data_IF_403911632472
#
_entry.id   IF_403911632472
#
_cell.length_a   1.000
_cell.length_b   1.000
_cell.length_c   1.000
_cell.angle_alpha   90.00
_cell.angle_beta   90.00
_cell.angle_gamma   90.00
#
_symmetry.space_group_name_H-M   'P 1'
#
loop_
_entity.id
_entity.type
_entity.pdbx_description
1 polymer ?
#
# COMPACT_ATOMS: atom_id res chain seq x y z
N UNK A 1 -9.21 -25.47 -0.13
CA UNK A 1 -8.25 -24.52 -0.21
C UNK A 1 -6.99 -25.55 0.61
N UNK A 2 -5.81 -25.46 -0.23
CA UNK A 2 -4.48 -25.69 -0.10
C UNK A 2 -3.70 -24.53 0.82
N UNK A 3 -2.74 -24.97 1.93
CA UNK A 3 -1.83 -24.23 2.02
C UNK A 3 -0.64 -24.50 1.56
N UNK A 4 0.41 -23.48 0.97
CA UNK A 4 1.78 -23.47 0.84
C UNK A 4 2.76 -22.43 1.94
N UNK A 5 3.68 -22.94 2.19
CA UNK A 5 4.55 -21.94 3.05
C UNK A 5 5.40 -21.19 1.91
N UNK A 6 5.88 -19.88 2.34
CA UNK A 6 6.51 -18.79 1.28
C UNK A 6 7.27 -17.91 2.17
N UNK A 7 8.89 -17.59 2.23
CA UNK A 7 9.28 -16.62 2.74
C UNK A 7 8.86 -15.18 3.06
N UNK A 8 8.99 -14.78 3.63
CA UNK A 8 8.57 -13.13 3.73
C UNK A 8 10.30 -12.30 3.75
N UNK A 9 10.54 -11.23 2.54
CA UNK A 9 11.12 -10.48 2.94
C UNK A 9 10.90 -9.21 2.75
N UNK A 10 11.69 -8.29 3.14
CA UNK A 10 11.38 -6.87 3.15
C UNK A 10 11.80 -6.02 1.49
N UNK A 11 10.90 -5.58 1.35
CA UNK A 11 10.88 -4.84 0.21
C UNK A 11 12.14 -4.27 -0.16
N UNK A 12 12.85 -3.30 0.87
CA UNK A 12 14.33 -3.09 0.48
C UNK A 12 15.41 -4.31 0.16
N UNK A 13 14.94 -5.50 0.39
CA UNK A 13 16.19 -5.83 0.69
C UNK A 13 15.52 -7.00 -1.21
N UNK A 14 14.76 -7.04 -1.85
CA UNK A 14 14.82 -7.40 -3.25
C UNK A 14 14.53 -6.33 -4.54
N UNK A 15 14.21 -5.03 -3.94
CA UNK A 15 13.93 -4.36 -4.78
C UNK A 15 14.86 -3.76 -5.68
N UNK A 16 16.01 -3.98 -5.53
CA UNK A 16 17.50 -3.71 -6.36
C UNK A 16 17.62 -4.79 -7.28
N UNK A 17 17.28 -6.05 -6.87
CA UNK A 17 16.87 -6.96 -8.14
C UNK A 17 16.25 -6.83 -9.42
N UNK A 18 15.06 -5.63 -9.17
CA UNK A 18 14.02 -5.25 -10.09
C UNK A 18 14.07 -3.99 -10.76
N UNK A 19 14.40 -3.01 -9.81
CA UNK A 19 14.62 -1.64 -10.01
C UNK A 19 16.18 -1.44 -10.46
N UNK A 20 15.88 -0.28 -11.49
CA UNK A 20 17.27 0.33 -12.03
C UNK A 20 17.62 1.12 -10.93
N UNK A 21 19.14 1.33 -11.01
CA UNK A 21 19.49 2.55 -9.62
C UNK A 21 19.21 3.58 -9.53
N UNK A 22 18.26 4.24 -10.65
CA UNK A 22 18.39 6.05 -11.32
C UNK A 22 16.35 5.97 -11.80
N UNK A 23 15.97 4.47 -11.29
CA UNK A 23 14.75 4.12 -11.96
C UNK A 23 13.29 5.05 -10.54
N UNK A 24 12.61 5.18 -10.90
CA UNK A 24 10.98 5.73 -10.72
C UNK A 24 10.31 4.61 -10.45
N UNK A 25 9.66 4.41 -9.63
CA UNK A 25 8.79 2.80 -8.98
C UNK A 25 7.30 3.49 -8.56
N UNK A 26 6.24 3.18 -9.33
CA UNK A 26 5.11 2.95 -8.74
C UNK A 26 4.64 1.69 -7.99
N UNK A 27 4.22 2.19 -6.53
CA UNK A 27 4.21 0.61 -5.92
C UNK A 27 2.96 0.50 -5.57
N UNK A 28 2.24 -0.86 -5.63
CA UNK A 28 1.31 -1.09 -5.18
C UNK A 28 1.16 -2.01 -4.65
N UNK A 29 0.82 -1.72 -3.36
CA UNK A 29 0.21 -2.65 -2.14
C UNK A 29 -0.95 -3.38 -1.91
N UNK A 30 -1.29 -4.45 -2.26
CA UNK A 30 -2.40 -5.17 -1.95
C UNK A 30 -1.84 -6.54 -1.43
N UNK A 31 -1.92 -6.21 0.01
CA UNK A 31 -1.68 -7.83 1.16
C UNK A 31 -2.43 -7.71 2.34
N UNK A 32 -3.54 -8.15 1.58
CA UNK A 32 -4.90 -8.50 2.74
C UNK A 32 -4.58 -8.53 4.20
N UNK A 33 -4.17 -7.28 4.79
CA UNK A 33 -3.79 -6.91 6.23
C UNK A 33 -2.27 -6.91 6.93
N UNK A 34 -1.62 -7.43 5.51
CA UNK A 34 0.08 -7.06 5.65
C UNK A 34 0.86 -5.57 5.16
N UNK A 35 -0.16 -4.75 4.95
CA UNK A 35 0.07 -3.73 4.43
C UNK A 35 1.42 -2.66 4.71
N UNK A 36 1.42 -2.45 6.16
CA UNK A 36 1.61 -1.98 7.18
C UNK A 36 3.60 -2.31 6.91
N UNK A 37 3.68 -3.41 6.95
CA UNK A 37 4.84 -4.51 7.31
C UNK A 37 5.71 -4.07 5.99
N UNK A 38 4.70 -4.37 4.63
CA UNK A 38 5.34 -3.82 3.36
C UNK A 38 5.78 -2.98 3.58
N UNK A 39 5.06 -1.15 3.65
CA UNK A 39 5.73 -0.31 3.67
C UNK A 39 7.20 -0.13 5.19
N UNK A 40 6.90 -0.76 6.42
CA UNK A 40 8.17 -0.64 6.68
C UNK A 40 9.14 -1.49 6.71
N UNK A 41 8.90 -2.83 5.82
CA UNK A 41 10.34 -2.96 5.38
C UNK A 41 10.41 -2.59 3.65
N UNK A 42 9.93 -1.05 3.31
CA UNK A 42 10.20 -0.67 2.11
C UNK A 42 10.92 0.56 2.16
N UNK A 43 11.36 1.24 3.38
CA UNK A 43 11.71 2.85 3.74
C UNK A 43 13.03 3.18 2.92
N UNK A 44 13.86 2.10 2.30
CA UNK A 44 14.79 2.68 1.39
C UNK A 44 13.93 3.14 0.06
N UNK A 45 13.50 2.04 -0.06
CA UNK A 45 12.66 1.89 -1.82
C UNK A 45 11.55 2.82 -1.93
N UNK A 46 11.21 3.36 -0.63
CA UNK A 46 9.85 4.48 -0.62
C UNK A 46 10.46 5.58 -0.52
N UNK A 47 11.53 6.10 -0.16
CA UNK A 47 12.14 7.14 -0.20
C UNK A 47 13.28 7.85 -1.50
N UNK A 48 13.89 6.90 -1.79
CA UNK A 48 14.54 6.84 -2.91
C UNK A 48 14.01 6.53 -4.05
N UNK A 49 13.13 5.91 -4.27
CA UNK A 49 12.87 5.55 -5.88
C UNK A 49 11.16 5.91 -5.74
N UNK A 50 10.46 5.78 -5.03
CA UNK A 50 8.96 5.50 -5.23
C UNK A 50 8.15 7.16 -5.89
N UNK A 51 7.91 7.42 -6.61
CA UNK A 51 7.40 8.37 -6.94
C UNK A 51 5.35 8.41 -7.09
N UNK A 52 4.95 7.19 -6.67
CA UNK A 52 3.69 7.24 -5.95
C UNK A 52 3.32 5.49 -5.78
N UNK A 53 2.18 5.67 -5.05
CA UNK A 53 1.70 4.65 -4.62
C UNK A 53 0.35 4.35 -4.49
N UNK A 54 -0.06 3.02 -5.18
CA UNK A 54 -1.49 2.48 -4.82
C UNK A 54 -1.80 1.68 -3.28
N UNK A 55 -2.47 1.86 -2.88
CA UNK A 55 -3.12 0.99 -1.15
C UNK A 55 -4.05 0.59 -1.14
N UNK A 56 -4.64 -0.33 -0.45
CA UNK A 56 -6.02 -0.93 -0.42
C UNK A 56 -6.23 -0.20 0.92
N UNK A 57 -7.35 0.75 0.75
CA UNK A 57 -7.99 1.46 1.78
C UNK A 57 -9.07 0.99 2.32
N UNK A 58 -9.40 0.41 3.94
CA UNK A 58 -10.27 0.12 4.65
C UNK A 58 -11.53 0.60 5.38
N UNK A 59 -12.61 0.61 4.81
CA UNK A 59 -13.48 1.60 5.87
C UNK A 59 -14.29 0.54 6.68
N UNK A 60 -13.68 -0.87 7.14
CA UNK A 60 -13.95 -2.04 8.35
C UNK A 60 -12.89 -2.80 8.57
N UNK A 61 -12.50 -3.70 9.28
CA UNK A 61 -11.55 -3.97 9.95
C UNK A 61 -12.20 -5.76 8.71
N UNK A 62 -11.41 -5.98 7.99
CA UNK A 62 -11.73 -6.97 6.94
C UNK A 62 -10.54 -8.16 7.11
N UNK A 63 -9.42 -7.71 7.36
CA UNK A 63 -8.21 -8.54 7.31
C UNK A 63 -7.78 -8.24 8.89
N UNK A 64 -7.11 -9.09 9.76
CA UNK A 64 -6.09 -9.76 10.82
C UNK A 64 -4.99 -8.79 10.16
N UNK A 65 -4.60 -7.35 11.19
CA UNK A 65 -3.77 -6.80 11.02
C UNK A 65 -3.50 -5.72 9.76
N UNK A 66 -4.68 -5.61 9.28
CA UNK A 66 -5.16 -4.43 8.55
C UNK A 66 -5.72 -3.23 8.81
N UNK A 67 -5.25 -2.08 8.22
CA UNK A 67 -5.09 -0.64 8.90
C UNK A 67 -6.70 -0.44 7.87
N UNK A 68 -7.34 0.33 9.02
CA UNK A 68 -8.39 1.18 8.70
C UNK A 68 -7.48 3.08 7.87
N UNK A 69 -8.59 3.01 7.10
CA UNK A 69 -8.64 4.26 6.57
C UNK A 69 -7.45 5.59 6.84
N UNK A 70 -8.11 6.00 8.58
CA UNK A 70 -6.82 7.20 9.40
C UNK A 70 -5.96 6.50 9.93
N UNK A 71 -5.44 5.66 9.83
CA UNK A 71 -4.16 5.21 10.15
C UNK A 71 -3.29 4.49 8.89
N UNK A 72 -4.02 4.42 7.47
CA UNK A 72 -3.17 4.21 6.79
C UNK A 72 -2.71 5.46 5.84
N UNK A 73 -3.71 6.78 5.80
CA UNK A 73 -3.35 8.00 5.62
C UNK A 73 -2.23 8.39 6.33
N UNK A 74 -2.36 8.08 7.60
CA UNK A 74 -1.47 8.82 8.41
C UNK A 74 -0.40 8.17 8.64
N UNK A 75 -0.35 7.09 8.23
CA UNK A 75 1.23 6.63 7.41
C UNK A 75 1.83 7.18 6.08
N UNK A 76 1.01 6.97 5.34
CA UNK A 76 1.43 7.44 3.70
C UNK A 76 1.48 8.92 3.82
N UNK A 77 0.80 9.84 4.18
CA UNK A 77 1.18 11.33 4.44
C UNK A 77 2.67 11.50 5.28
N UNK A 78 2.73 10.99 6.17
CA UNK A 78 3.89 10.69 6.95
C UNK A 78 5.24 10.70 6.41
N UNK A 79 5.38 9.53 5.13
CA UNK A 79 5.71 9.14 4.18
C UNK A 79 6.10 9.99 3.45
N UNK A 80 5.29 11.36 2.98
CA UNK A 80 5.62 12.22 2.40
C UNK A 80 4.59 12.45 0.97
N UNK A 81 3.45 11.88 1.10
CA UNK A 81 2.81 11.32 -0.16
C UNK A 81 1.57 11.69 0.05
N UNK A 82 0.87 12.52 -0.84
CA UNK A 82 -0.73 12.85 -1.04
C UNK A 82 -1.36 12.46 -1.67
N UNK A 83 -2.98 12.14 -1.21
CA UNK A 83 -4.02 11.55 -2.00
C UNK A 83 -4.37 12.18 -3.15
N UNK A 84 -4.18 11.59 -4.24
CA UNK A 84 -4.72 12.40 -5.70
C UNK A 84 -6.04 11.02 -6.33
N UNK A 85 -6.07 10.11 -5.86
CA UNK A 85 -7.05 9.17 -6.18
C UNK A 85 -7.86 8.51 -5.47
N UNK A 86 -9.27 8.40 -5.47
CA UNK A 86 -9.80 7.18 -4.80
C UNK A 86 -10.37 6.44 -5.51
N UNK A 87 -10.29 4.93 -5.65
CA UNK A 87 -11.18 4.11 -6.32
C UNK A 87 -12.30 3.20 -5.72
N UNK A 88 -13.65 2.92 -5.83
CA UNK A 88 -14.20 1.93 -5.00
C UNK A 88 -13.86 0.97 -5.87
N UNK A 89 -13.38 -0.40 -4.37
CA UNK A 89 -13.19 -1.52 -4.91
C UNK A 89 -14.24 -2.26 -4.28
N UNK A 90 -14.32 -2.40 -2.91
CA UNK A 90 -15.47 -3.71 -2.33
C UNK A 90 -16.68 -2.88 -1.86
N UNK A 91 -17.20 -3.48 -2.30
CA UNK A 91 -19.10 -2.79 -1.64
C UNK A 91 -19.64 -3.94 -1.27
N UNK A 92 -20.33 -3.84 -0.07
CA UNK A 92 -21.65 -4.72 0.61
C UNK A 92 -23.00 -4.26 -0.01
N UNK A 93 -23.10 -5.75 -0.91
CA UNK A 93 -24.21 -5.37 -2.05
C UNK A 93 -25.35 -5.23 -1.63
N UNK A 94 -25.85 -5.66 0.38
CA UNK A 94 -26.81 -5.58 1.27
C UNK A 94 -27.46 -4.43 1.72
N UNK A 95 -26.80 -3.69 1.56
CA UNK A 95 -26.91 -1.89 2.01
C UNK A 95 -26.03 -0.74 1.05
N UNK A 96 -25.35 -1.25 -0.01
CA UNK A 96 -24.11 -0.19 -0.43
C UNK A 96 -22.89 0.40 0.13
N UNK A 97 -22.94 -0.06 1.03
CA UNK A 97 -21.84 0.82 1.97
C UNK A 97 -20.21 -0.11 1.47
N UNK A 98 -19.73 0.98 1.26
CA UNK A 98 -18.33 0.65 0.89
C UNK A 98 -17.20 0.36 2.03
N UNK A 99 -16.38 -1.10 1.40
CA UNK A 99 -15.68 -1.78 2.34
C UNK A 99 -14.52 -1.64 2.43
N UNK A 100 -14.01 -1.35 1.38
CA UNK A 100 -12.36 -0.64 0.24
C UNK A 100 -12.70 -0.12 -0.70
N UNK A 101 -11.77 1.20 -0.37
CA UNK A 101 -11.23 1.43 -2.08
C UNK A 101 -9.38 1.37 -2.07
N UNK A 102 -9.41 1.44 -3.46
CA UNK A 102 -7.71 2.05 -3.56
C UNK A 102 -7.58 3.55 -3.55
N UNK A 103 -6.36 3.99 -2.83
CA UNK A 103 -6.53 4.64 -2.26
C UNK A 103 -4.33 5.38 -3.77
N UNK A 104 -4.87 6.20 -4.37
CA UNK A 104 -3.56 6.66 -5.35
C UNK A 104 -2.90 7.98 -5.02
N UNK A 105 -1.66 7.46 -4.22
CA UNK A 105 -1.13 8.53 -3.93
C UNK A 105 0.42 9.18 -4.90
N UNK A 106 0.46 10.41 -4.34
CA UNK A 106 1.74 10.33 -5.39
C UNK A 106 2.55 12.03 -4.69
N UNK A 107 4.00 11.99 -4.65
CA UNK A 107 4.53 12.93 -3.94
C UNK A 107 4.31 14.47 -4.78
N UNK A 108 4.17 15.27 -4.10
CA UNK A 108 5.08 16.89 -4.80
C UNK A 108 5.89 17.08 -5.22
N UNK A 109 5.32 16.86 -6.81
CA UNK A 109 7.12 17.56 -7.35
C UNK A 109 7.16 19.14 -6.82
N UNK A 110 7.99 19.22 -6.00
CA UNK A 110 8.76 20.21 -5.96
C UNK A 110 9.55 20.69 -7.20
#
# INVERSE_FOLDING_TARGET
MGTEEAPIHRLDSVAPEFLRPNGAAFLKVDVQGFEKQVLDGAKSTVNDQCVGMQLELSFAPLYEGGMLIPEALDLVYSLGFTLTGLLPCFIDARNGRMLQADGIFFRDAN
#
